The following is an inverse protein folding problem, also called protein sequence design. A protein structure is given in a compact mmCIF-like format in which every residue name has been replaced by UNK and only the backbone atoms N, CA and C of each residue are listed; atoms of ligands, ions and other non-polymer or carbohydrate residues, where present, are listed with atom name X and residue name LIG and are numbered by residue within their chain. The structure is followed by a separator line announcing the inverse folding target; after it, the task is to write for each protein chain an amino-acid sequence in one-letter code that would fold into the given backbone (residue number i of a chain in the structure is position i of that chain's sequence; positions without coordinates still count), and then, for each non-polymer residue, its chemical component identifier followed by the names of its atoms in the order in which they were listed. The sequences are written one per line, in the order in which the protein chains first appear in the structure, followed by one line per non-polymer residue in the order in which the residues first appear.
data_IF_782704183820
#
_entry.id   IF_782704183820
#
_cell.length_a   1.000
_cell.length_b   1.000
_cell.length_c   1.000
_cell.angle_alpha   90.00
_cell.angle_beta   90.00
_cell.angle_gamma   90.00
#
_symmetry.space_group_name_H-M   'P 1'
#
loop_
_entity.id
_entity.type
_entity.pdbx_description
1 polymer ?
#
# COMPACT_ATOMS: atom_id res chain seq x y z
N UNK A 1 -22.07 1.77 -4.15
CA UNK A 1 -22.29 2.91 -2.60
C UNK A 1 -20.89 2.32 -1.76
N UNK A 2 -19.96 3.04 -2.07
CA UNK A 2 -18.39 3.19 -0.91
C UNK A 2 -19.08 4.28 -0.16
N UNK A 3 -19.00 4.08 0.89
CA UNK A 3 -18.97 4.86 2.22
C UNK A 3 -17.74 4.69 2.76
N UNK A 4 -16.79 5.32 2.16
CA UNK A 4 -15.18 5.17 2.56
C UNK A 4 -15.59 6.44 3.34
N UNK A 5 -14.57 6.67 4.67
CA UNK A 5 -14.52 7.42 5.80
C UNK A 5 -14.44 8.78 5.21
N UNK A 6 -15.02 10.01 5.48
CA UNK A 6 -15.19 11.67 5.09
C UNK A 6 -13.78 12.32 5.91
N UNK A 7 -12.41 11.55 5.81
CA UNK A 7 -11.17 12.46 6.29
C UNK A 7 -10.60 11.30 6.49
N UNK A 8 -8.79 11.49 6.98
CA UNK A 8 -8.08 10.97 7.43
C UNK A 8 -8.01 9.73 8.27
N UNK A 9 -7.17 9.16 7.95
CA UNK A 9 -7.65 8.04 9.00
C UNK A 9 -5.42 7.16 8.79
N UNK A 10 -5.51 6.84 10.24
CA UNK A 10 -4.16 6.30 10.34
C UNK A 10 -4.45 4.76 10.50
N UNK A 11 -4.03 3.74 10.27
CA UNK A 11 -3.67 2.52 10.40
C UNK A 11 -2.53 2.03 10.54
N UNK A 12 -2.41 1.39 11.89
CA UNK A 12 -1.10 0.79 13.00
C UNK A 12 -1.33 -0.47 12.80
N UNK A 13 -0.47 -1.52 12.88
CA UNK A 13 -0.69 -2.68 13.27
C UNK A 13 0.65 -3.98 13.35
N UNK A 14 0.90 -3.99 14.79
CA UNK A 14 1.68 -4.72 15.37
C UNK A 14 1.87 -6.09 14.50
N UNK A 15 3.21 -6.80 14.62
CA UNK A 15 4.02 -8.11 14.04
C UNK A 15 2.56 -8.42 13.86
N UNK A 16 2.03 -9.63 12.58
CA UNK A 16 1.54 -10.54 12.19
C UNK A 16 1.81 -11.35 11.82
N UNK A 17 1.67 -12.74 11.63
CA UNK A 17 1.89 -13.39 10.56
C UNK A 17 0.97 -13.25 8.94
N UNK A 18 0.13 -13.00 9.28
CA UNK A 18 -1.09 -12.84 8.08
C UNK A 18 -2.06 -11.46 7.83
N UNK A 19 -1.74 -10.35 6.93
CA UNK A 19 -2.53 -9.15 7.24
C UNK A 19 -3.02 -9.05 5.41
N UNK A 20 -4.83 -8.63 6.17
CA UNK A 20 -5.33 -8.63 4.79
C UNK A 20 -6.09 -7.48 5.14
N UNK A 21 -5.98 -5.98 4.25
CA UNK A 21 -6.62 -4.90 4.22
C UNK A 21 -7.38 -4.50 2.58
N UNK A 22 -8.08 -3.96 2.84
CA UNK A 22 -9.03 -3.12 1.62
C UNK A 22 -9.65 -2.01 2.44
N UNK A 23 -9.05 -1.10 1.92
CA UNK A 23 -9.38 0.77 2.40
C UNK A 23 -9.65 1.47 1.26
N UNK A 24 -11.29 2.09 0.89
CA UNK A 24 -11.11 3.03 -0.06
C UNK A 24 -11.72 4.21 0.79
N UNK A 25 -11.01 5.49 0.71
CA UNK A 25 -11.45 6.67 1.77
C UNK A 25 -10.76 7.98 1.01
N UNK A 26 -11.62 8.83 1.40
CA UNK A 26 -11.93 10.30 0.51
C UNK A 26 -11.10 11.22 1.74
N UNK A 27 -9.79 10.75 1.75
CA UNK A 27 -9.41 11.77 2.69
C UNK A 27 -7.68 11.07 2.44
N UNK A 28 -6.71 11.88 3.22
CA UNK A 28 -5.32 11.02 3.22
C UNK A 28 -5.32 9.38 4.34
N UNK A 29 -4.44 9.00 3.78
CA UNK A 29 -4.71 7.66 4.18
C UNK A 29 -2.68 7.14 4.80
N UNK A 30 -2.20 7.49 5.68
CA UNK A 30 -0.96 7.13 6.55
C UNK A 30 -1.12 5.77 7.44
N UNK A 31 -0.56 4.53 6.94
CA UNK A 31 -0.38 3.05 6.99
C UNK A 31 0.58 2.63 7.54
N UNK A 32 1.34 2.25 8.81
CA UNK A 32 2.08 1.95 9.59
C UNK A 32 2.48 0.33 9.33
N UNK A 33 3.19 -0.30 9.49
CA UNK A 33 3.38 -1.80 9.51
C UNK A 33 4.17 -2.45 10.44
N UNK A 34 4.09 -3.39 11.12
CA UNK A 34 5.46 -3.99 11.80
C UNK A 34 5.98 -5.10 11.01
N UNK A 35 6.71 -5.72 11.39
CA UNK A 35 7.67 -7.52 10.57
C UNK A 35 6.17 -8.07 10.57
N UNK A 36 5.98 -8.42 9.48
CA UNK A 36 4.79 -9.70 8.91
C UNK A 36 5.50 -10.43 7.83
N UNK A 37 4.82 -11.84 8.36
CA UNK A 37 5.19 -12.70 7.09
C UNK A 37 4.27 -12.64 5.80
N UNK A 38 3.21 -12.39 5.96
CA UNK A 38 2.30 -12.03 4.60
C UNK A 38 1.69 -10.73 4.54
N UNK A 39 1.85 -9.95 3.69
CA UNK A 39 0.87 -8.64 3.99
C UNK A 39 0.40 -8.52 2.23
N UNK A 40 -1.13 -8.30 2.59
CA UNK A 40 -2.09 -8.17 1.27
C UNK A 40 -2.66 -7.12 1.34
N UNK A 41 -2.55 -5.80 1.02
CA UNK A 41 -3.64 -4.84 0.72
C UNK A 41 -3.90 -4.45 -0.51
N UNK A 42 -5.00 -3.41 -0.59
CA UNK A 42 -6.07 -2.61 -1.24
C UNK A 42 -6.23 -1.83 -1.28
N UNK A 43 -5.84 -0.82 -1.36
CA UNK A 43 -5.72 0.63 -0.99
C UNK A 43 -6.12 1.58 -1.99
N UNK A 44 -7.20 2.62 -1.79
CA UNK A 44 -7.67 3.32 -2.91
C UNK A 44 -8.23 4.46 -2.33
N UNK A 45 -7.44 5.46 -2.24
CA UNK A 45 -7.58 7.22 -0.88
C UNK A 45 -7.71 7.88 -2.26
N UNK A 46 -8.47 8.97 -2.20
CA UNK A 46 -8.67 9.75 -3.44
C UNK A 46 -7.91 11.32 -3.44
N UNK A 47 -7.05 11.33 -1.85
CA UNK A 47 -6.01 11.93 -1.96
C UNK A 47 -4.69 11.45 -1.95
N UNK A 48 -3.80 11.89 -0.86
CA UNK A 48 -2.40 11.17 -0.64
C UNK A 48 -2.12 10.12 0.07
N UNK A 49 -1.83 8.63 -0.27
CA UNK A 49 -1.43 7.64 0.58
C UNK A 49 -0.05 7.94 0.64
N UNK A 50 0.19 7.65 2.29
CA UNK A 50 1.74 7.34 2.65
C UNK A 50 1.65 5.62 3.75
N UNK A 51 2.69 4.98 2.96
CA UNK A 51 2.56 3.74 3.44
C UNK A 51 4.16 3.27 3.95
N UNK A 52 4.43 2.82 4.75
CA UNK A 52 5.67 2.32 5.63
C UNK A 52 5.01 1.04 6.56
N UNK A 53 6.12 0.15 5.76
CA UNK A 53 5.94 -1.54 6.26
C UNK A 53 7.57 -1.18 6.78
N UNK A 54 7.44 -2.39 7.60
CA UNK A 54 8.61 -3.42 8.28
C UNK A 54 8.87 -4.37 7.53
N UNK A 55 10.11 -4.93 8.07
CA UNK A 55 10.64 -6.02 7.52
C UNK A 55 9.35 -7.20 6.79
N UNK A 56 9.29 -7.82 5.79
CA UNK A 56 8.49 -8.37 4.99
C UNK A 56 8.63 -9.69 4.55
N UNK A 57 8.48 -10.63 4.51
CA UNK A 57 8.90 -11.88 3.60
C UNK A 57 8.08 -11.76 2.40
N UNK A 58 6.63 -11.87 2.23
CA UNK A 58 5.63 -11.96 1.10
C UNK A 58 4.77 -10.50 1.47
N UNK A 59 5.11 -9.88 0.27
CA UNK A 59 4.05 -8.48 0.24
C UNK A 59 3.25 -8.51 -1.21
N UNK A 60 1.67 -8.17 -1.00
CA UNK A 60 1.28 -7.83 -1.93
C UNK A 60 0.49 -6.58 -2.15
N UNK A 61 0.47 -5.58 -2.75
CA UNK A 61 0.22 -4.08 -2.74
C UNK A 61 -0.84 -4.09 -4.04
N UNK A 62 -2.26 -3.26 -3.56
CA UNK A 62 -3.19 -2.90 -5.01
C UNK A 62 -3.27 -1.83 -4.46
N UNK A 63 -2.48 -0.62 -5.27
CA UNK A 63 -2.95 0.76 -4.67
C UNK A 63 -3.69 1.35 -6.40
N UNK A 64 -4.43 2.05 -5.46
CA UNK A 64 -5.57 2.71 -6.78
C UNK A 64 -5.60 4.34 -6.33
N UNK A 65 -4.69 5.16 -5.77
CA UNK A 65 -4.59 6.40 -5.32
C UNK A 65 -5.19 7.68 -6.42
N UNK A 66 -6.06 8.61 -6.29
CA UNK A 66 -6.21 9.40 -7.16
C UNK A 66 -4.78 10.75 -6.90
N UNK A 67 -4.40 10.83 -5.81
CA UNK A 67 -3.44 11.86 -5.65
C UNK A 67 -1.98 10.87 -5.44
N UNK A 68 -1.27 12.18 -4.09
CA UNK A 68 0.21 11.54 -4.14
C UNK A 68 0.48 10.06 -3.81
N UNK A 69 1.24 9.04 -3.87
CA UNK A 69 1.54 7.81 -3.19
C UNK A 69 2.72 7.85 -2.86
N UNK A 70 3.24 8.04 -1.27
CA UNK A 70 4.33 7.57 -0.89
C UNK A 70 4.03 6.04 -0.30
N UNK A 71 5.15 5.36 -1.03
CA UNK A 71 5.65 3.82 -0.23
C UNK A 71 7.01 3.68 0.58
N UNK A 72 7.37 3.38 1.14
CA UNK A 72 8.18 3.29 2.34
C UNK A 72 8.25 1.94 2.86
N UNK A 73 9.37 1.14 2.18
CA UNK A 73 9.35 -0.57 2.93
C UNK A 73 10.37 -0.85 2.66
N UNK A 74 10.61 -1.58 4.16
CA UNK A 74 11.46 -2.06 4.90
C UNK A 74 12.35 -3.63 4.18
N UNK A 75 13.25 -4.82 4.19
CA UNK A 75 13.41 -5.72 3.90
C UNK A 75 12.56 -6.59 2.97
N UNK A 76 12.33 -6.38 1.97
CA UNK A 76 11.27 -7.68 1.57
C UNK A 76 11.89 -8.79 0.63
N UNK A 77 11.68 -9.63 0.70
CA UNK A 77 11.60 -11.45 -0.08
C UNK A 77 11.16 -11.07 -1.35
N UNK A 78 9.85 -11.02 -0.88
CA UNK A 78 9.21 -11.18 -2.31
C UNK A 78 8.05 -9.75 -2.50
N UNK A 79 7.95 -9.16 -3.17
CA UNK A 79 7.39 -7.92 -3.48
C UNK A 79 6.58 -7.96 -4.67
N UNK A 80 5.23 -7.52 -4.67
CA UNK A 80 4.05 -7.46 -5.85
C UNK A 80 3.43 -6.23 -5.68
N UNK A 81 3.45 -5.30 -6.08
CA UNK A 81 2.70 -4.10 -6.36
C UNK A 81 1.97 -3.60 -7.70
N UNK A 82 0.94 -4.02 -7.41
CA UNK A 82 -0.23 -3.08 -8.76
C UNK A 82 -0.66 -1.92 -8.22
N UNK A 83 -0.12 -0.94 -9.51
CA UNK A 83 -0.59 0.69 -9.17
C UNK A 83 -1.72 1.26 -10.63
N UNK A 84 -2.94 1.85 -9.83
CA UNK A 84 -3.28 2.68 -10.98
C UNK A 84 -3.07 3.71 -11.68
N UNK A 85 -3.21 4.45 -12.56
CA UNK A 85 -2.77 4.78 -13.53
C UNK A 85 -2.80 6.68 -13.07
N UNK A 86 -2.84 7.06 -11.80
CA UNK A 86 -2.92 8.20 -11.86
C UNK A 86 -1.95 8.42 -10.12
N UNK A 87 -1.73 10.16 -10.39
CA UNK A 87 -1.03 10.37 -9.09
C UNK A 87 0.32 10.41 -9.10
N UNK A 88 1.17 11.22 -8.11
CA UNK A 88 2.55 11.08 -8.45
C UNK A 88 2.98 9.80 -7.47
N UNK A 89 3.69 9.24 -8.12
CA UNK A 89 4.88 7.91 -7.21
C UNK A 89 5.36 7.86 -6.67
N UNK A 90 6.05 7.79 -5.28
CA UNK A 90 7.56 7.53 -4.24
C UNK A 90 7.60 6.07 -3.87
N UNK A 91 8.16 5.91 -4.33
CA UNK A 91 8.75 4.46 -3.45
C UNK A 91 10.24 4.41 -2.92
N UNK A 92 10.56 4.43 -1.64
CA UNK A 92 11.35 3.55 -1.16
C UNK A 92 11.68 2.68 -0.77
N UNK A 93 12.72 1.61 -1.14
CA UNK A 93 12.66 0.62 -0.97
C UNK A 93 13.84 -0.23 -0.22
N UNK A 94 13.46 -0.74 0.88
CA UNK A 94 14.95 -1.85 1.41
C UNK A 94 15.16 -2.55 0.28
N UNK A 95 16.22 -3.58 1.08
CA UNK A 95 16.85 -4.79 -0.05
C UNK A 95 15.52 -5.59 -0.14
N UNK A 96 15.41 -5.90 -1.25
CA UNK A 96 14.22 -6.39 -1.96
C UNK A 96 15.13 -7.45 -2.57
N UNK A 97 14.48 -9.41 -2.36
CA UNK A 97 15.04 -10.05 -3.57
C UNK A 97 14.34 -9.87 -4.98
N UNK A 98 13.20 -10.06 -5.04
CA UNK A 98 12.52 -10.24 -6.06
C UNK A 98 11.06 -9.14 -6.09
N UNK A 99 11.20 -8.35 -6.99
CA UNK A 99 10.02 -7.19 -7.04
C UNK A 99 9.35 -6.81 -8.36
N UNK A 100 8.26 -7.44 -8.38
CA UNK A 100 7.35 -7.27 -9.42
C UNK A 100 6.31 -6.21 -9.48
N UNK A 101 6.35 -4.93 -10.06
CA UNK A 101 5.60 -3.79 -10.28
C UNK A 101 4.81 -3.60 -11.26
N UNK A 102 3.73 -4.06 -11.27
CA UNK A 102 2.37 -3.78 -11.98
C UNK A 102 2.18 -2.45 -12.31
N UNK A 103 1.37 -1.77 -13.62
CA UNK A 103 1.18 -0.79 -13.72
C UNK A 103 -0.29 -1.38 -14.34
N UNK A 104 -1.28 -0.98 -13.73
CA UNK A 104 -2.83 -1.65 -14.99
C UNK A 104 -2.96 -0.64 -15.57
N UNK A 105 -2.63 -0.28 -16.98
CA UNK A 105 -2.98 0.20 -18.07
C UNK A 105 -4.64 0.10 -18.03
N UNK A 106 -4.98 1.19 -17.66
CA UNK A 106 -6.94 1.62 -17.78
C UNK A 106 -7.87 0.60 -17.21
N UNK A 107 -8.06 1.36 -15.71
CA UNK A 107 -9.43 1.01 -15.73
C UNK A 107 -10.34 1.03 -16.86
N UNK A 108 -10.97 0.11 -17.41
CA UNK A 108 -11.92 0.48 -18.19
C UNK A 108 -13.13 -0.93 -17.94
#
# INVERSE_FOLDING_TARGET
MGLGPVGDLTVGLGPTEDVRMGLGLVGDLPVGLDPTEDLRMGLSPVRDLTVGLGPTEDLTMGLDPLGDLTVGLGPTKDLRMGLGPMGDLTVGLGPTEDLRIGLDPMGI
#
